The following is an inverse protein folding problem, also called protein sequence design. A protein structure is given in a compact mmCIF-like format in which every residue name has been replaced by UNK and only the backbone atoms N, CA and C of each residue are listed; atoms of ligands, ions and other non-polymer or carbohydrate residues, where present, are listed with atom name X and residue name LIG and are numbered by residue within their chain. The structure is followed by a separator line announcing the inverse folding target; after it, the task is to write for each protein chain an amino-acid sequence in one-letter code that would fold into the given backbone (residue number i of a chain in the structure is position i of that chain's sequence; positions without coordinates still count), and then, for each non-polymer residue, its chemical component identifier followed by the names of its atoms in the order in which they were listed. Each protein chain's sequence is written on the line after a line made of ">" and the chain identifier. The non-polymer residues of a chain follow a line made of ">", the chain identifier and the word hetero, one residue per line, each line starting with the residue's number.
data_IF_423260044275
#
_entry.id   IF_423260044275
#
_cell.length_a   1.000
_cell.length_b   1.000
_cell.length_c   1.000
_cell.angle_alpha   90.00
_cell.angle_beta   90.00
_cell.angle_gamma   90.00
#
_symmetry.space_group_name_H-M   'P 1'
#
loop_
_entity.id
_entity.type
_entity.pdbx_description
1 polymer ?
#
# COMPACT_ATOMS: atom_id res chain seq x y z
N UNK A 1 5.86 6.20 5.87
CA UNK A 1 4.59 5.79 5.74
C UNK A 1 4.05 5.10 4.16
N UNK A 2 4.46 5.87 2.92
CA UNK A 2 4.77 4.92 1.69
C UNK A 2 5.27 3.19 1.65
N UNK A 3 6.72 3.59 2.05
CA UNK A 3 7.35 2.24 2.44
C UNK A 3 6.93 1.26 3.55
N UNK A 4 5.93 1.54 4.47
CA UNK A 4 4.96 0.15 5.11
C UNK A 4 3.91 0.07 4.18
N UNK A 5 3.50 0.96 3.53
CA UNK A 5 2.18 0.49 2.76
C UNK A 5 2.66 -0.36 1.75
N UNK A 6 3.76 -0.45 1.16
CA UNK A 6 4.54 -0.96 0.29
C UNK A 6 4.89 -2.33 0.50
N UNK A 7 5.72 -2.49 1.78
CA UNK A 7 5.88 -3.60 2.57
C UNK A 7 4.47 -4.42 2.69
N UNK A 8 3.47 -3.75 3.46
CA UNK A 8 2.08 -4.20 3.52
C UNK A 8 2.00 -5.14 2.70
N UNK A 9 1.64 -4.06 1.36
CA UNK A 9 0.88 -4.75 -0.22
C UNK A 9 1.55 -6.22 -0.51
N UNK A 10 3.11 -5.70 -0.39
CA UNK A 10 3.64 -7.21 -1.00
C UNK A 10 3.32 -8.70 -0.23
N UNK A 11 3.31 -8.08 1.42
CA UNK A 11 2.96 -9.31 2.24
C UNK A 11 1.34 -9.98 1.67
N UNK A 12 0.68 -8.78 1.75
CA UNK A 12 -0.72 -8.60 1.99
C UNK A 12 -0.71 -9.59 0.38
N UNK A 13 -0.14 -9.47 -0.81
CA UNK A 13 -0.61 -10.36 -1.91
C UNK A 13 -0.03 -11.61 -2.00
N UNK A 14 1.07 -12.05 -1.13
CA UNK A 14 1.68 -13.32 -0.72
C UNK A 14 0.52 -14.31 -0.30
N UNK A 15 0.33 -13.49 0.97
CA UNK A 15 -1.08 -14.45 2.06
C UNK A 15 -2.06 -14.40 1.14
N UNK A 16 -2.54 -13.51 0.61
CA UNK A 16 -4.37 -13.30 -0.49
C UNK A 16 -4.10 -14.38 -1.24
N UNK A 17 -2.89 -15.01 -1.76
CA UNK A 17 -2.30 -16.54 -2.39
C UNK A 17 -3.50 -17.76 -1.50
N UNK A 18 -3.61 -17.87 -0.01
CA UNK A 18 -4.60 -18.53 0.51
C UNK A 18 -5.61 -18.04 0.78
N UNK A 19 -7.16 -18.29 0.36
CA UNK A 19 -8.22 -17.29 -0.18
C UNK A 19 -9.09 -17.15 1.45
N UNK A 20 -8.83 -18.21 2.38
CA UNK A 20 -9.13 -18.03 3.66
C UNK A 20 -8.90 -16.81 4.44
N UNK A 21 -7.27 -17.04 4.47
CA UNK A 21 -6.37 -16.28 4.92
C UNK A 21 -6.75 -14.85 4.56
N UNK A 22 -6.44 -14.68 3.02
CA UNK A 22 -6.97 -13.43 2.48
C UNK A 22 -8.73 -12.71 3.28
N UNK A 23 -9.67 -13.80 3.26
CA UNK A 23 -10.78 -13.30 3.60
C UNK A 23 -10.78 -12.76 5.36
N UNK A 24 -9.77 -13.37 5.70
CA UNK A 24 -9.86 -13.45 7.46
C UNK A 24 -8.94 -12.06 7.73
N UNK A 25 -7.85 -11.16 6.83
CA UNK A 25 -6.89 -9.93 7.04
C UNK A 25 -7.84 -8.87 6.64
N UNK A 26 -9.07 -9.35 5.36
CA UNK A 26 -9.74 -8.44 4.90
C UNK A 26 -10.97 -8.07 5.96
N UNK A 27 -11.19 -8.99 6.60
CA UNK A 27 -12.42 -8.65 7.98
C UNK A 27 -11.90 -8.39 8.85
N UNK A 28 -10.40 -8.32 9.35
CA UNK A 28 -10.14 -8.00 10.76
C UNK A 28 -9.44 -6.77 10.41
N UNK A 29 -9.58 -6.02 9.27
CA UNK A 29 -8.89 -4.41 9.10
C UNK A 29 -9.50 -3.36 9.76
N UNK A 30 -10.68 -4.03 10.35
CA UNK A 30 -11.44 -3.10 10.92
C UNK A 30 -10.72 -2.78 13.14
N UNK A 31 -9.96 -3.63 13.01
CA UNK A 31 -9.64 -4.08 14.67
C UNK A 31 -8.38 -2.71 14.56
N UNK A 32 -8.20 -2.14 16.05
CA UNK A 32 -7.21 -1.45 16.12
C UNK A 32 -5.53 -2.20 15.55
N UNK A 33 -4.61 -1.51 15.09
CA UNK A 33 -3.59 -1.83 14.36
C UNK A 33 -2.45 -2.65 15.11
N UNK A 34 -2.48 -2.87 15.89
CA UNK A 34 -2.00 -3.25 17.36
C UNK A 34 -2.51 -5.22 17.21
N UNK A 35 -4.37 -4.86 17.69
CA UNK A 35 -5.10 -5.84 17.84
C UNK A 35 -4.82 -6.84 16.47
N UNK A 36 -4.99 -6.33 15.53
CA UNK A 36 -4.36 -7.41 14.03
C UNK A 36 -3.52 -7.46 14.23
N UNK A 37 -2.36 -6.41 14.62
CA UNK A 37 -0.58 -7.44 14.37
C UNK A 37 -0.77 -8.62 15.60
N UNK A 38 -1.05 -8.60 16.44
CA UNK A 38 -0.99 -9.60 17.43
C UNK A 38 -1.79 -10.73 17.22
N UNK A 39 -2.89 -10.62 16.34
CA UNK A 39 -4.17 -11.89 15.96
C UNK A 39 -3.40 -12.30 14.39
N UNK A 40 -2.83 -11.61 13.59
CA UNK A 40 -2.08 -12.58 12.52
C UNK A 40 -0.60 -11.99 12.43
N UNK A 41 0.15 -11.99 13.23
CA UNK A 41 1.81 -12.72 13.83
C UNK A 41 1.66 -14.06 13.39
N UNK A 42 1.32 -14.62 14.01
CA UNK A 42 0.93 -16.46 14.41
C UNK A 42 0.62 -17.02 12.67
N UNK A 43 -0.30 -16.03 11.98
CA UNK A 43 -0.39 -16.74 10.38
C UNK A 43 0.70 -16.35 9.72
N UNK A 44 1.35 -15.34 9.87
CA UNK A 44 2.69 -14.50 9.07
C UNK A 44 3.72 -15.72 9.44
N UNK A 45 4.04 -16.21 10.79
CA UNK A 45 4.71 -17.11 10.98
C UNK A 45 5.00 -18.13 10.18
N UNK A 46 3.60 -19.06 10.35
CA UNK A 46 3.40 -20.22 10.20
C UNK A 46 3.43 -20.19 8.54
N UNK A 47 3.14 -19.53 7.90
CA UNK A 47 2.86 -19.47 6.30
C UNK A 47 4.65 -19.25 5.91
N UNK A 48 5.42 -18.42 6.07
CA UNK A 48 6.73 -17.84 6.27
C UNK A 48 7.60 -19.20 6.27
N UNK A 49 7.84 -19.41 7.36
CA UNK A 49 7.85 -21.32 8.13
C UNK A 49 7.85 -22.38 6.80
N UNK A 50 6.51 -22.25 6.36
CA UNK A 50 6.32 -23.47 5.37
C UNK A 50 6.58 -23.57 4.06
N UNK A 51 6.38 -21.63 3.64
CA UNK A 51 6.61 -21.46 2.15
C UNK A 51 8.46 -21.06 2.09
N UNK A 52 8.92 -20.41 2.47
CA UNK A 52 10.31 -20.04 2.01
C UNK A 52 11.05 -20.80 3.65
N UNK A 53 10.74 -21.41 4.56
CA UNK A 53 11.57 -21.95 5.50
C UNK A 53 12.13 -21.04 6.34
N UNK A 54 11.45 -19.81 6.62
CA UNK A 54 11.91 -18.33 7.66
C UNK A 54 11.54 -18.65 8.57
N UNK A 55 11.90 -18.73 9.73
CA UNK A 55 11.36 -18.18 11.04
C UNK A 55 11.40 -17.01 11.62
N UNK A 56 10.50 -15.95 11.31
CA UNK A 56 10.35 -14.74 11.49
C UNK A 56 10.22 -14.92 13.10
N UNK A 57 10.83 -13.90 13.99
CA UNK A 57 10.85 -13.49 15.54
C UNK A 57 8.97 -12.85 15.88
N UNK A 58 8.58 -12.50 17.10
CA UNK A 58 7.34 -12.76 17.05
C UNK A 58 7.29 -11.10 16.47
N UNK A 59 7.92 -10.23 16.76
CA UNK A 59 8.04 -8.92 16.96
C UNK A 59 8.27 -8.58 15.23
N UNK A 60 8.98 -8.87 14.73
CA UNK A 60 9.37 -9.29 13.45
C UNK A 60 7.48 -9.60 12.14
N UNK A 61 7.39 -10.46 12.84
CA UNK A 61 5.76 -11.10 12.22
C UNK A 61 4.36 -9.64 12.76
N UNK A 62 4.56 -9.55 13.91
CA UNK A 62 3.97 -8.24 14.42
C UNK A 62 3.85 -6.87 12.90
N UNK A 63 5.36 -6.73 13.12
CA UNK A 63 5.48 -5.61 12.33
C UNK A 63 5.05 -5.43 10.95
N UNK A 64 5.30 -6.95 10.38
CA UNK A 64 4.70 -7.05 9.16
C UNK A 64 3.08 -6.80 9.10
N UNK A 65 2.65 -7.85 9.93
CA UNK A 65 1.09 -7.30 10.32
C UNK A 65 0.96 -6.03 9.97
N UNK A 66 1.10 -5.33 10.73
CA UNK A 66 0.99 -3.95 11.10
C UNK A 66 0.90 -3.01 9.84
N UNK A 67 1.93 -3.59 8.70
CA UNK A 67 2.26 -3.23 7.96
C UNK A 67 1.38 -3.59 6.25
N UNK A 68 0.59 -4.38 7.05
CA UNK A 68 -0.66 -4.93 6.33
C UNK A 68 -2.06 -4.19 6.71
N UNK A 69 -1.84 -4.20 7.99
CA UNK A 69 -2.78 -3.22 8.41
C UNK A 69 -3.15 -1.69 7.54
N UNK A 70 -1.82 -0.99 7.63
CA UNK A 70 -1.65 0.47 7.30
C UNK A 70 -2.08 0.23 5.61
N UNK A 71 -1.44 -1.07 4.74
CA UNK A 71 -1.97 -1.07 3.56
C UNK A 71 -3.38 -1.32 3.44
N UNK A 72 -3.94 -2.22 4.11
CA UNK A 72 -5.40 -2.48 3.76
C UNK A 72 -6.37 -1.32 4.06
N UNK A 73 -5.83 -0.42 4.45
CA UNK A 73 -6.80 0.60 5.34
C UNK A 73 -6.63 1.76 4.34
N UNK A 74 -5.16 2.01 4.00
CA UNK A 74 -5.00 2.64 2.52
C UNK A 74 -5.89 2.40 1.45
N UNK A 75 -6.20 1.59 0.96
CA UNK A 75 -6.83 1.63 0.16
C UNK A 75 -8.17 2.30 0.00
N UNK A 76 -8.73 2.54 1.37
CA UNK A 76 -10.38 3.01 1.34
C UNK A 76 -10.07 4.56 1.72
N UNK A 77 -9.13 5.07 1.66
CA UNK A 77 -8.78 6.61 1.68
C UNK A 77 -8.62 7.03 0.18
N UNK A 78 -8.98 7.91 0.00
CA UNK A 78 -9.39 8.45 -1.31
C UNK A 78 -7.78 9.34 -1.45
N UNK A 79 -6.90 9.08 -1.07
CA UNK A 79 -5.49 9.58 -1.58
C UNK A 79 -5.48 9.68 -2.76
N UNK A 80 -5.33 11.05 -3.24
CA UNK A 80 -5.58 12.26 -4.36
C UNK A 80 -4.64 11.43 -5.71
N UNK A 81 -4.49 11.19 -6.89
CA UNK A 81 -3.86 10.82 -8.14
C UNK A 81 -2.75 11.43 -7.66
N UNK A 82 -1.97 10.74 -7.17
CA UNK A 82 -0.37 11.50 -7.42
C UNK A 82 0.38 11.48 -8.70
N UNK A 83 -0.43 12.70 -9.46
CA UNK A 83 0.21 13.07 -11.12
C UNK A 83 1.53 13.68 -10.49
N UNK A 84 2.51 12.98 -11.03
CA UNK A 84 3.76 13.20 -11.26
C UNK A 84 4.47 12.86 -12.55
N UNK A 85 4.29 13.34 -13.19
CA UNK A 85 4.73 14.17 -14.36
C UNK A 85 4.55 14.90 -15.56
N UNK A 86 5.18 16.20 -15.31
CA UNK A 86 5.92 16.68 -15.94
C UNK A 86 6.07 18.07 -16.12
N UNK A 87 7.23 18.71 -16.25
CA UNK A 87 7.98 19.73 -15.39
C UNK A 87 7.08 21.01 -15.53
N UNK A 88 7.67 21.91 -14.41
CA UNK A 88 7.62 23.40 -14.29
C UNK A 88 8.18 23.96 -15.95
N UNK A 89 7.58 24.51 -16.80
CA UNK A 89 8.08 25.46 -17.73
C UNK A 89 7.14 27.03 -17.91
N UNK A 90 7.54 28.00 -16.41
CA UNK A 90 8.61 29.14 -17.25
C UNK A 90 7.45 30.15 -17.42
N UNK A 91 6.57 31.14 -16.58
CA UNK A 91 6.69 32.08 -16.83
C UNK A 91 7.39 32.63 -17.97
N UNK A 92 6.59 32.81 -19.27
CA UNK A 92 7.05 33.78 -20.09
C UNK A 92 5.78 34.67 -20.70
N UNK A 93 6.03 36.36 -20.56
CA UNK A 93 4.78 37.06 -21.12
C UNK A 93 5.78 37.55 -22.19
N UNK A 94 4.57 37.06 -23.06
CA UNK A 94 4.34 37.72 -24.48
C UNK A 94 3.08 37.65 -25.17
N UNK A 95 2.89 39.20 -24.89
CA UNK A 95 1.85 39.31 -26.17
C UNK A 95 2.37 39.47 -27.60
N UNK A 96 1.90 38.82 -28.27
CA UNK A 96 1.75 39.07 -30.04
C UNK A 96 0.86 38.18 -30.38
N UNK A 97 0.37 38.67 -31.22
CA UNK A 97 -1.38 38.15 -32.28
C UNK A 97 -1.06 37.00 -33.50
N UNK A 98 -2.08 36.85 -34.15
CA UNK A 98 -2.49 37.12 -35.55
C UNK A 98 -3.95 37.04 -36.16
N UNK A 99 -4.36 36.33 -37.29
CA UNK A 99 -3.99 36.85 -38.66
C UNK A 99 -4.93 38.03 -39.53
N UNK A 100 -4.13 38.97 -40.08
CA UNK A 100 -5.22 39.30 -41.04
C UNK A 100 -5.41 38.41 -42.09
N UNK A 101 -6.80 38.15 -42.60
CA UNK A 101 -7.38 37.38 -43.68
C UNK A 101 -8.20 38.16 -44.71
N UNK A 102 -7.81 38.90 -45.34
CA UNK A 102 -8.62 39.09 -46.49
C UNK A 102 -10.21 38.28 -46.86
N UNK A 103 -11.35 38.99 -47.24
CA UNK A 103 -11.93 39.27 -48.67
C UNK A 103 -12.39 40.40 -48.65
#
# INVERSE_FOLDING_TARGET
>A
MTETIRIGGAFFDDLATIPDVKSMLIKDRQLSEDEFALRHAETIRRHYAKVARLEFLQEDAQFFASCIWKYLNSLDSPAAPQRLTGPIQSSDSGWFGPPMTRT
#
